data_IF_779290930008
#
_entry.id   IF_779290930008
#
_cell.length_a   1.000
_cell.length_b   1.000
_cell.length_c   1.000
_cell.angle_alpha   90.00
_cell.angle_beta   90.00
_cell.angle_gamma   90.00
#
_symmetry.space_group_name_H-M   'P 1'
#
loop_
_entity.id
_entity.type
_entity.pdbx_description
1 polymer ?
#
# COMPACT_ATOMS: atom_id res chain seq x y z
N UNK A 1 42.21 -9.02 21.23
CA UNK A 1 41.27 -9.92 20.56
C UNK A 1 39.72 -9.29 21.67
N UNK A 2 38.78 -8.56 20.75
CA UNK A 2 37.77 -7.52 21.86
C UNK A 2 36.72 -8.59 22.23
N UNK A 3 36.42 -9.49 23.33
CA UNK A 3 35.43 -10.47 23.24
C UNK A 3 33.48 -9.18 23.96
N UNK A 4 33.61 -9.17 22.75
CA UNK A 4 32.23 -9.03 22.50
C UNK A 4 31.04 -9.73 23.26
N UNK A 5 30.59 -9.95 24.13
CA UNK A 5 29.67 -11.03 24.62
C UNK A 5 27.99 -10.26 23.92
N UNK A 6 27.31 -11.06 23.31
CA UNK A 6 26.30 -11.31 23.21
C UNK A 6 25.22 -12.14 24.57
N UNK A 7 24.54 -11.15 25.14
CA UNK A 7 24.00 -11.35 26.16
C UNK A 7 22.53 -11.95 25.85
N UNK A 8 22.03 -11.49 24.62
CA UNK A 8 20.61 -12.23 23.77
C UNK A 8 20.84 -13.43 23.75
N UNK A 9 19.19 -13.56 23.89
CA UNK A 9 19.05 -15.54 23.90
C UNK A 9 18.94 -15.67 22.17
N UNK A 10 19.27 -16.41 21.74
CA UNK A 10 18.71 -17.29 20.29
C UNK A 10 17.48 -17.10 19.65
N UNK A 11 17.49 -16.15 18.62
CA UNK A 11 16.18 -15.83 18.16
C UNK A 11 15.83 -17.64 16.79
N UNK A 12 14.40 -17.40 17.03
CA UNK A 12 13.69 -18.45 16.71
C UNK A 12 12.21 -18.04 15.45
N UNK A 13 12.35 -17.62 14.46
CA UNK A 13 11.11 -16.90 13.39
C UNK A 13 12.04 -16.33 12.53
N UNK A 14 11.62 -15.89 11.63
CA UNK A 14 11.85 -14.79 10.66
C UNK A 14 10.71 -14.25 9.76
N UNK A 15 10.72 -13.07 9.73
CA UNK A 15 9.41 -12.71 8.52
C UNK A 15 10.19 -11.05 7.80
N UNK A 16 9.70 -10.82 6.93
CA UNK A 16 10.45 -9.93 6.14
C UNK A 16 8.89 -8.98 6.24
N UNK A 17 9.27 -7.67 6.01
CA UNK A 17 7.97 -6.35 5.62
C UNK A 17 9.14 -6.15 4.26
N UNK A 18 7.82 -5.96 3.48
CA UNK A 18 8.65 -5.27 2.20
C UNK A 18 8.10 -3.58 2.43
N UNK A 19 8.72 -2.45 2.74
CA UNK A 19 7.93 -1.19 2.67
C UNK A 19 8.83 -0.08 1.79
N UNK A 20 7.96 0.60 1.50
CA UNK A 20 8.52 1.93 0.47
C UNK A 20 10.21 2.05 0.85
N UNK A 21 10.71 2.27 1.86
CA UNK A 21 11.86 2.63 1.87
C UNK A 21 13.02 1.30 1.67
N UNK A 22 11.94 -0.26 1.63
CA UNK A 22 13.28 -0.79 1.54
C UNK A 22 12.53 -2.23 2.23
N UNK A 23 13.45 -2.89 2.34
CA UNK A 23 12.48 -4.84 2.85
C UNK A 23 13.41 -4.75 4.19
N UNK A 24 13.24 -5.03 5.20
CA UNK A 24 13.28 -5.24 6.58
C UNK A 24 13.15 -6.25 7.19
N UNK A 25 14.15 -6.96 7.24
CA UNK A 25 14.15 -8.45 7.79
C UNK A 25 14.11 -8.29 9.31
N UNK A 26 13.17 -8.65 10.09
CA UNK A 26 12.94 -9.18 11.57
C UNK A 26 13.19 -10.32 12.25
N UNK A 27 13.89 -11.01 12.42
CA UNK A 27 14.11 -12.43 13.36
C UNK A 27 13.24 -11.83 15.26
N UNK A 28 12.49 -13.03 15.23
CA UNK A 28 11.90 -13.08 16.40
C UNK A 28 12.23 -14.01 17.53
N UNK A 29 12.11 -13.56 18.95
CA UNK A 29 12.36 -14.48 19.88
C UNK A 29 10.51 -15.07 20.23
N UNK A 30 10.33 -16.32 19.79
CA UNK A 30 9.31 -16.49 20.01
C UNK A 30 9.16 -17.57 21.49
N UNK A 31 10.42 -18.06 21.92
CA UNK A 31 10.24 -18.68 23.44
C UNK A 31 10.33 -17.68 24.26
N UNK A 32 10.81 -16.42 24.49
CA UNK A 32 10.78 -15.33 25.22
C UNK A 32 9.46 -14.46 25.36
N UNK A 33 9.06 -14.14 24.01
CA UNK A 33 7.87 -13.51 23.96
C UNK A 33 6.62 -14.49 23.14
N UNK A 34 6.17 -15.68 23.01
CA UNK A 34 5.29 -16.32 22.38
C UNK A 34 3.75 -15.99 22.26
N UNK A 35 3.40 -14.64 23.21
CA UNK A 35 1.99 -14.51 22.47
C UNK A 35 2.23 -13.52 21.43
N UNK A 36 2.89 -12.80 21.42
CA UNK A 36 3.47 -11.58 20.73
C UNK A 36 4.03 -12.02 19.66
N UNK A 37 5.04 -12.68 19.31
CA UNK A 37 5.29 -13.47 18.54
C UNK A 37 4.28 -14.14 17.57
N UNK A 38 3.09 -15.18 18.13
CA UNK A 38 2.39 -15.62 17.60
C UNK A 38 1.21 -14.73 16.64
N UNK A 39 0.59 -13.46 17.58
CA UNK A 39 0.15 -12.28 17.09
C UNK A 39 0.66 -11.85 15.66
N UNK A 40 2.00 -11.72 16.14
CA UNK A 40 2.88 -11.12 14.59
C UNK A 40 2.93 -11.97 13.38
N UNK A 41 2.93 -13.30 13.55
CA UNK A 41 3.29 -14.19 12.73
C UNK A 41 1.77 -14.49 12.01
N UNK A 42 0.70 -14.39 12.61
CA UNK A 42 -0.69 -15.17 12.29
C UNK A 42 -1.07 -13.52 11.17
N UNK A 43 -1.01 -12.52 12.07
CA UNK A 43 -1.37 -11.11 10.92
C UNK A 43 -0.23 -10.71 9.93
N UNK A 44 0.82 -10.89 10.02
CA UNK A 44 1.44 -11.62 8.77
C UNK A 44 0.89 -12.34 7.31
N UNK A 45 0.42 -13.30 8.27
CA UNK A 45 0.23 -14.81 7.59
C UNK A 45 -1.45 -13.99 6.42
N UNK A 46 -2.21 -13.73 7.52
CA UNK A 46 -3.67 -12.75 7.28
C UNK A 46 -3.31 -11.98 6.54
N UNK A 47 -2.21 -11.10 6.31
CA UNK A 47 -1.72 -10.20 5.01
C UNK A 47 -2.10 -8.45 5.68
N UNK A 48 -2.74 -8.90 7.23
CA UNK A 48 -3.37 -7.77 8.02
C UNK A 48 -2.13 -6.52 7.81
N UNK A 49 -0.81 -6.32 7.58
CA UNK A 49 0.06 -5.43 7.93
C UNK A 49 0.14 -4.63 6.20
N UNK A 50 -0.71 -5.38 5.18
CA UNK A 50 -0.41 -5.05 3.87
C UNK A 50 -0.87 -3.39 4.01
N UNK A 51 -0.70 -2.58 3.24
CA UNK A 51 -0.74 -0.76 3.14
C UNK A 51 -1.11 -0.28 4.04
N UNK A 52 -0.33 -0.61 5.45
CA UNK A 52 -0.65 0.39 6.81
C UNK A 52 1.09 0.33 7.12
N UNK A 53 0.29 1.88 7.07
CA UNK A 53 1.48 3.46 7.13
C UNK A 53 1.90 3.03 8.78
N UNK A 54 3.15 3.66 9.04
CA UNK A 54 4.08 4.86 9.86
C UNK A 54 2.99 6.04 10.13
N UNK A 55 2.16 5.62 10.93
CA UNK A 55 1.47 7.43 11.79
C UNK A 55 2.62 7.77 12.79
N UNK A 56 3.38 7.55 13.64
CA UNK A 56 4.07 7.59 14.68
C UNK A 56 5.14 7.74 14.19
N UNK A 57 6.15 9.10 14.32
CA UNK A 57 7.84 9.19 14.18
C UNK A 57 8.66 9.78 15.75
N UNK A 58 8.93 9.45 16.23
CA UNK A 58 9.83 9.86 17.22
C UNK A 58 11.93 9.80 16.69
N UNK A 59 12.04 11.38 16.55
CA UNK A 59 13.43 11.02 15.76
C UNK A 59 14.51 10.70 16.88
N UNK A 60 15.28 9.88 17.21
CA UNK A 60 16.02 9.29 17.62
C UNK A 60 15.70 8.10 18.88
N UNK A 61 13.86 8.05 18.96
CA UNK A 61 13.33 7.51 19.97
C UNK A 61 12.80 5.76 19.43
N UNK A 62 11.59 6.52 18.61
CA UNK A 62 10.92 5.43 18.44
C UNK A 62 10.05 5.42 16.65
N UNK A 63 9.71 4.31 15.76
CA UNK A 63 8.78 4.40 14.86
C UNK A 63 8.06 3.37 14.94
N UNK A 64 6.28 3.95 15.03
CA UNK A 64 4.99 3.33 15.17
C UNK A 64 4.19 2.91 14.37
N UNK A 65 3.91 1.82 13.85
CA UNK A 65 3.26 1.60 13.12
C UNK A 65 2.43 -0.06 13.35
N UNK A 66 1.80 -0.66 12.21
CA UNK A 66 0.94 -1.90 13.01
C UNK A 66 -0.45 -1.64 12.69
N UNK A 67 -1.19 -0.05 12.74
CA UNK A 67 -2.01 0.54 13.03
C UNK A 67 -3.24 0.61 11.39
N UNK A 68 -3.93 -0.87 11.35
CA UNK A 68 -4.76 -0.78 9.38
C UNK A 68 -5.43 0.31 9.58
N UNK A 69 -5.90 2.00 10.23
CA UNK A 69 -6.81 2.60 10.21
C UNK A 69 -5.68 4.11 10.28
N UNK A 70 -4.36 3.85 10.37
CA UNK A 70 -3.27 4.91 10.61
C UNK A 70 -3.92 6.31 11.86
N UNK A 71 -4.50 5.86 12.44
CA UNK A 71 -5.35 6.53 13.10
C UNK A 71 -4.16 6.59 14.54
N UNK A 72 -3.85 5.97 14.74
CA UNK A 72 -2.76 5.34 16.00
C UNK A 72 -3.57 4.87 17.41
N UNK A 73 -4.71 5.04 16.82
CA UNK A 73 -5.71 4.21 18.25
C UNK A 73 -6.53 2.81 17.50
N UNK A 74 -5.95 2.52 16.40
CA UNK A 74 -6.65 1.31 15.84
C UNK A 74 -6.01 0.13 16.02
N UNK A 75 -6.06 -1.07 15.54
CA UNK A 75 -5.50 -2.39 15.95
C UNK A 75 -6.32 -2.92 16.76
N UNK A 76 -6.42 -4.80 15.88
CA UNK A 76 -7.30 -5.52 17.19
C UNK A 76 -5.95 -7.04 17.06
N UNK A 77 -5.85 -7.62 18.01
CA UNK A 77 -5.38 -8.56 18.14
C UNK A 77 -5.90 -10.21 17.15
N UNK A 78 -4.95 -11.45 17.05
CA UNK A 78 -5.91 -12.47 16.57
C UNK A 78 -6.65 -12.94 17.58
N UNK A 79 -6.43 -12.73 18.95
CA UNK A 79 -7.42 -12.98 20.49
C UNK A 79 -8.72 -12.45 20.01
N UNK A 80 -8.88 -11.55 19.48
CA UNK A 80 -9.73 -10.56 19.62
C UNK A 80 -10.30 -9.78 21.19
N UNK A 81 -9.18 -9.93 21.77
CA UNK A 81 -8.75 -9.20 23.09
C UNK A 81 -7.34 -8.82 23.29
N UNK A 82 -7.41 -7.38 23.65
CA UNK A 82 -5.38 -7.19 23.89
C UNK A 82 -5.10 -8.56 24.92
N UNK A 83 -3.68 -8.57 24.57
CA UNK A 83 -3.10 -9.64 25.66
C UNK A 83 -2.06 -8.87 26.21
N UNK A 84 -1.32 -9.80 27.37
CA UNK A 84 -0.73 -9.33 28.68
C UNK A 84 0.98 -9.17 27.92
N UNK A 85 1.38 -8.42 28.87
CA UNK A 85 2.57 -7.92 28.44
C UNK A 85 3.49 -8.86 28.84
N UNK A 86 4.63 -9.75 27.89
CA UNK A 86 5.58 -10.51 27.83
C UNK A 86 6.98 -9.93 28.20
N UNK A 87 7.70 -9.66 29.80
CA UNK A 87 8.56 -9.07 29.40
C UNK A 87 9.91 -9.92 30.32
N UNK A 88 11.40 -9.84 29.20
CA UNK A 88 12.28 -10.89 29.99
C UNK A 88 13.64 -9.97 30.25
N UNK A 89 14.38 -10.67 31.79
CA UNK A 89 15.65 -9.73 32.00
C UNK A 89 16.46 -9.81 30.76
N UNK A 90 16.77 -10.89 29.85
CA UNK A 90 17.94 -10.63 28.96
C UNK A 90 17.77 -9.77 27.82
N UNK A 91 16.21 -9.54 27.68
CA UNK A 91 15.59 -8.38 26.90
C UNK A 91 15.15 -7.33 27.43
N UNK A 92 15.97 -6.31 26.73
CA UNK A 92 16.36 -4.68 27.04
C UNK A 92 16.13 -4.10 26.20
N UNK A 93 15.47 -2.78 25.55
CA UNK A 93 15.98 -1.59 24.96
C UNK A 93 16.96 -1.00 24.94
N UNK A 94 18.40 -1.63 24.65
CA UNK A 94 19.35 -1.13 24.83
C UNK A 94 19.87 -0.43 23.61
N UNK A 95 19.65 -0.71 22.15
CA UNK A 95 19.83 -0.46 21.04
C UNK A 95 18.61 0.27 20.34
N UNK A 96 19.32 0.45 19.15
CA UNK A 96 18.24 0.53 18.18
C UNK A 96 18.19 -0.92 17.22
N UNK A 97 17.25 -0.83 16.43
CA UNK A 97 16.61 -2.14 15.70
C UNK A 97 16.14 -3.04 16.23
N UNK A 98 15.32 -3.29 17.61
CA UNK A 98 14.49 -3.90 17.77
C UNK A 98 12.72 -3.76 17.79
N UNK A 99 12.20 -4.75 18.05
CA UNK A 99 11.07 -4.16 17.96
C UNK A 99 10.03 -4.76 19.39
N UNK A 100 9.35 -3.63 19.49
CA UNK A 100 8.46 -3.92 20.50
C UNK A 100 7.24 -3.90 20.38
N UNK A 101 6.22 -4.63 20.91
CA UNK A 101 4.67 -4.07 21.01
C UNK A 101 3.95 -2.67 21.66
N UNK A 102 3.33 -1.58 20.87
CA UNK A 102 2.83 -0.82 21.19
C UNK A 102 1.82 -0.78 21.78
N UNK A 103 1.37 -0.04 23.58
CA UNK A 103 0.90 -0.16 24.63
C UNK A 103 0.62 0.91 25.41
N UNK A 104 -0.61 1.49 25.41
CA UNK A 104 -1.27 2.60 26.16
C UNK A 104 -0.78 2.20 27.51
N UNK A 105 -0.96 1.07 28.03
CA UNK A 105 -1.03 0.39 29.23
C UNK A 105 -0.60 -1.58 29.62
N UNK A 106 -0.17 -1.32 30.86
CA UNK A 106 0.22 -2.94 30.80
C UNK A 106 -1.04 -3.66 30.28
N UNK A 107 -0.73 -4.67 29.81
CA UNK A 107 -1.61 -5.70 29.31
C UNK A 107 -2.76 -5.34 28.05
N UNK A 108 -2.00 -4.58 27.53
CA UNK A 108 -3.32 -4.02 26.28
C UNK A 108 -2.91 -3.94 25.10
N UNK A 109 -2.04 -5.36 24.87
CA UNK A 109 -1.42 -5.49 23.32
C UNK A 109 -2.31 -5.90 22.11
N UNK A 110 -1.93 -4.72 21.17
CA UNK A 110 -3.07 -5.00 19.86
C UNK A 110 -2.25 -5.76 19.05
N UNK A 111 -2.45 -4.95 18.12
CA UNK A 111 -1.72 -5.66 16.46
C UNK A 111 -0.62 -4.20 16.33
N UNK A 112 -0.55 -3.42 16.77
CA UNK A 112 0.51 -1.68 16.88
C UNK A 112 1.67 -2.26 17.59
N UNK A 113 2.63 -2.17 16.73
CA UNK A 113 4.46 -2.54 17.12
C UNK A 113 4.91 -1.14 16.69
N UNK A 114 5.95 -1.29 17.27
CA UNK A 114 7.46 0.16 17.06
C UNK A 114 8.78 -0.82 16.83
N UNK A 115 9.70 0.01 15.87
CA UNK A 115 10.78 -0.14 16.02
C UNK A 115 11.54 1.06 16.80
N UNK A 116 13.03 0.41 17.61
CA UNK A 116 13.63 0.92 18.11
C UNK A 116 14.60 1.93 17.65
N UNK A 117 14.97 3.80 17.46
CA UNK A 117 15.68 3.87 16.89
C UNK A 117 17.06 4.50 17.70
N UNK A 118 16.98 4.93 18.66
CA UNK A 118 17.67 4.60 19.89
C UNK A 118 17.43 3.67 20.51
N UNK A 119 18.91 3.92 21.73
CA UNK A 119 18.71 3.11 23.53
C UNK A 119 17.20 3.89 23.91
N UNK A 120 16.34 2.76 24.51
CA UNK A 120 14.59 3.27 25.19
C UNK A 120 14.63 2.12 26.67
N UNK A 121 15.46 2.26 27.20
CA UNK A 121 16.11 2.28 29.09
C UNK A 121 14.51 2.21 29.96
N UNK A 122 13.86 3.38 29.14
CA UNK A 122 12.53 3.79 29.84
C UNK A 122 10.58 3.30 29.38
N UNK A 123 11.76 2.11 28.19
CA UNK A 123 10.20 1.01 27.89
C UNK A 123 10.82 0.21 28.12
N UNK A 124 11.68 -0.22 29.00
CA UNK A 124 11.98 -1.66 29.31
C UNK A 124 10.29 -2.07 30.85
N UNK A 125 10.56 -3.47 30.58
CA UNK A 125 9.16 -4.08 31.55
C UNK A 125 8.03 -2.99 31.21
N UNK A 126 7.74 -2.23 30.78
CA UNK A 126 6.56 -1.56 30.03
C UNK A 126 5.52 -2.09 29.31
N UNK A 127 6.76 -2.25 27.85
CA UNK A 127 6.70 -2.91 26.89
C UNK A 127 7.16 -4.29 26.70
N UNK A 128 6.21 -5.05 25.56
CA UNK A 128 7.34 -6.71 25.20
C UNK A 128 8.02 -6.44 24.48
N UNK A 129 8.99 -6.90 24.40
CA UNK A 129 10.03 -6.63 23.14
C UNK A 129 9.89 -8.67 22.43
N UNK A 130 9.81 -8.78 21.43
CA UNK A 130 9.63 -9.44 20.81
C UNK A 130 10.14 -9.84 19.65
N UNK A 131 11.22 -9.27 18.95
CA UNK A 131 11.59 -8.80 17.98
C UNK A 131 13.07 -8.35 17.87
N UNK A 132 14.17 -8.61 16.57
CA UNK A 132 14.70 -7.81 16.28
C UNK A 132 15.12 -7.61 14.60
N UNK A 133 15.87 -6.29 14.25
CA UNK A 133 15.91 -6.04 12.88
C UNK A 133 17.27 -7.15 12.33
N UNK A 134 17.31 -7.29 11.37
CA UNK A 134 18.64 -8.29 10.78
C UNK A 134 19.81 -7.18 10.62
N UNK A 135 20.66 -7.29 10.68
CA UNK A 135 21.57 -6.10 10.46
C UNK A 135 22.22 -5.26 9.17
N UNK A 136 21.70 -6.32 8.14
CA UNK A 136 21.62 -5.95 6.95
C UNK A 136 20.68 -5.27 6.44
N UNK A 137 19.22 -5.37 6.97
CA UNK A 137 18.26 -4.38 6.82
C UNK A 137 18.07 -3.10 7.63
N UNK A 138 18.90 -3.62 8.65
CA UNK A 138 19.36 -2.13 9.56
C UNK A 138 18.80 -0.58 9.07
N UNK A 139 19.32 -0.30 7.62
CA UNK A 139 19.70 1.16 7.62
C UNK A 139 18.05 1.18 6.58
N UNK A 140 17.90 0.27 6.32
CA UNK A 140 15.98 0.78 5.77
C UNK A 140 15.41 1.10 6.36
N UNK A 141 15.55 0.47 8.02
CA UNK A 141 14.36 1.17 8.78
C UNK A 141 14.85 2.04 9.31
N UNK A 142 16.55 3.08 8.92
CA UNK A 142 16.80 4.29 9.60
C UNK A 142 16.03 4.85 8.88
N UNK A 143 16.11 4.46 7.20
CA UNK A 143 15.49 5.51 6.18
C UNK A 143 13.92 6.15 6.84
N UNK A 144 13.46 5.30 7.41
CA UNK A 144 11.98 5.83 7.74
C UNK A 144 12.02 7.16 8.68
N UNK A 145 13.32 6.92 9.52
CA UNK A 145 13.20 8.14 10.25
C UNK A 145 13.58 9.56 9.60
N UNK A 146 13.92 9.11 8.68
CA UNK A 146 14.71 11.10 7.55
C UNK A 146 13.40 11.50 7.40
N UNK A 147 12.31 11.10 7.44
CA UNK A 147 11.23 11.99 7.09
C UNK A 147 10.90 13.37 8.46
N UNK A 148 10.79 14.37 7.19
CA UNK A 148 9.96 15.71 8.41
C UNK A 148 8.82 15.63 9.26
N UNK A 149 8.81 15.74 10.71
CA UNK A 149 7.89 15.65 11.27
C UNK A 149 7.11 16.21 11.54
N UNK A 150 5.76 16.74 11.07
CA UNK A 150 5.20 18.00 11.32
C UNK A 150 4.11 17.83 13.05
N UNK A 151 3.95 18.98 13.53
CA UNK A 151 3.70 18.79 15.35
C UNK A 151 2.32 18.14 15.20
N UNK A 152 2.29 17.22 16.58
CA UNK A 152 1.72 16.35 16.74
C UNK A 152 2.58 14.16 16.52
N UNK A 153 4.13 14.82 16.02
CA UNK A 153 4.49 13.23 15.95
C UNK A 153 4.22 12.31 14.65
N UNK A 154 3.93 12.98 14.04
CA UNK A 154 3.55 12.46 12.61
C UNK A 154 4.16 13.14 11.44
N UNK A 155 4.86 11.75 11.37
CA UNK A 155 5.38 12.37 10.01
C UNK A 155 4.63 13.25 8.52
N UNK A 156 5.36 14.08 7.53
CA UNK A 156 4.74 14.70 7.03
C UNK A 156 4.54 13.58 5.06
N UNK A 157 5.08 12.43 4.79
CA UNK A 157 5.36 11.55 3.81
C UNK A 157 4.93 10.25 4.93
N UNK A 158 3.89 9.44 4.84
CA UNK A 158 3.56 8.43 5.43
C UNK A 158 3.95 7.00 4.69
N UNK A 159 5.65 6.51 5.09
CA UNK A 159 5.98 5.09 4.76
C UNK A 159 4.91 4.09 4.94
N UNK A 160 4.55 3.19 4.01
CA UNK A 160 4.04 2.15 4.47
C UNK A 160 5.03 0.47 4.22
N UNK A 161 3.63 -0.44 4.74
CA UNK A 161 4.26 -1.72 4.76
C UNK A 161 3.48 -2.35 3.23
N UNK A 162 4.48 -2.41 2.48
CA UNK A 162 3.53 -2.88 0.85
C UNK A 162 3.09 -4.51 0.99
N UNK A 163 4.03 -5.65 1.87
CA UNK A 163 3.91 -6.78 1.85
C UNK A 163 4.62 -7.34 2.64
N UNK A 164 3.95 -8.27 3.41
CA UNK A 164 4.68 -9.20 4.85
C UNK A 164 4.78 -10.37 4.32
N UNK A 165 5.82 -10.55 4.00
CA UNK A 165 6.52 -12.83 4.30
C UNK A 165 6.84 -13.18 4.97
N UNK A 166 6.73 -14.40 5.36
CA UNK A 166 6.82 -15.39 6.98
C UNK A 166 8.04 -16.28 6.15
N UNK A 167 9.21 -15.84 6.39
CA UNK A 167 10.31 -16.93 6.34
C UNK A 167 10.14 -18.09 6.65
N UNK A 168 10.57 -18.13 8.28
CA UNK A 168 10.44 -19.21 9.06
C UNK A 168 9.33 -19.13 9.94
N UNK A 169 8.83 -20.12 10.39
CA UNK A 169 7.17 -19.90 10.98
C UNK A 169 8.15 -20.89 12.00
N UNK A 170 8.16 -20.45 13.56
CA UNK A 170 7.88 -21.53 14.43
C UNK A 170 7.02 -22.02 14.52
N UNK A 171 6.20 -21.90 14.67
CA UNK A 171 4.39 -22.39 15.15
C UNK A 171 3.33 -22.95 13.92
N UNK A 172 3.29 -24.58 13.83
CA UNK A 172 3.26 -25.55 13.17
C UNK A 172 1.02 -24.85 12.84
N UNK A 173 0.64 -24.57 14.29
CA UNK A 173 -0.72 -24.83 14.78
C UNK A 173 -1.40 -23.41 14.05
N UNK A 174 -0.79 -22.70 13.48
CA UNK A 174 -1.67 -21.46 13.21
C UNK A 174 -1.91 -21.45 11.83
N UNK A 175 -3.41 -21.66 11.84
CA UNK A 175 -3.99 -21.36 10.46
C UNK A 175 -4.76 -19.60 10.54
N UNK A 176 -4.51 -19.36 9.50
CA UNK A 176 -5.01 -17.64 9.47
C UNK A 176 -6.41 -17.66 9.00
N UNK A 177 -6.90 -16.34 9.90
CA UNK A 177 -8.35 -16.35 9.80
C UNK A 177 -8.61 -15.92 8.20
N UNK A 178 -9.68 -16.37 7.81
CA UNK A 178 -10.14 -15.94 6.21
C UNK A 178 -10.53 -14.13 7.02
N UNK A 179 -9.84 -13.33 6.62
CA UNK A 179 -10.60 -12.03 6.90
C UNK A 179 -11.06 -11.23 5.63
N UNK A 180 -12.62 -11.24 5.79
CA UNK A 180 -13.39 -10.73 4.28
C UNK A 180 -12.24 -9.86 4.07
N UNK A 181 -11.49 -10.03 2.90
CA UNK A 181 -10.60 -9.23 2.16
C UNK A 181 -11.13 -7.60 2.13
N UNK A 182 -10.41 -6.43 2.70
CA UNK A 182 -10.69 -5.57 2.20
C UNK A 182 -10.08 -5.49 0.93
N UNK A 183 -10.87 -6.05 -0.39
CA UNK A 183 -11.39 -5.70 -1.67
C UNK A 183 -11.95 -4.39 -0.77
N UNK A 184 -12.11 -3.17 -0.94
CA UNK A 184 -12.69 -1.75 -1.07
C UNK A 184 -13.84 -2.62 -1.91
N UNK A 185 -14.87 -2.79 -1.42
CA UNK A 185 -16.12 -2.89 -1.97
C UNK A 185 -16.12 -1.23 -2.96
N UNK A 186 -15.39 -1.46 -3.70
CA UNK A 186 -16.13 -0.60 -4.86
C UNK A 186 -17.44 -1.24 -4.91
N UNK A 187 -17.79 -0.18 -4.26
CA UNK A 187 -19.54 -0.25 -4.65
C UNK A 187 -19.47 0.80 -5.91
N UNK A 188 -19.13 0.09 -6.77
CA UNK A 188 -19.72 0.17 -7.97
C UNK A 188 -21.33 0.76 -7.77
N UNK A 189 -21.50 1.49 -6.59
CA UNK A 189 -22.48 2.59 -7.05
C UNK A 189 -22.69 3.07 -8.15
N UNK A 190 -22.96 2.28 -9.32
CA UNK A 190 -23.53 2.47 -10.70
C UNK A 190 -24.71 3.97 -10.14
N UNK A 191 -23.92 5.55 -10.55
CA UNK A 191 -23.94 6.53 -10.07
C UNK A 191 -26.11 6.29 -10.33
N UNK A 192 -26.75 6.35 -9.32
CA UNK A 192 -27.92 6.42 -9.78
C UNK A 192 -27.94 7.34 -9.98
N UNK A 193 -29.09 8.04 -11.41
CA UNK A 193 -29.09 9.44 -11.96
C UNK A 193 -29.67 10.08 -10.52
N UNK A 194 -29.34 10.83 -9.82
CA UNK A 194 -29.76 11.34 -8.79
C UNK A 194 -31.08 12.48 -9.86
N UNK A 195 -32.26 12.34 -9.41
CA UNK A 195 -32.77 13.06 -9.81
C UNK A 195 -32.85 14.22 -10.15
N UNK A 196 -32.31 14.96 -10.95
CA UNK A 196 -32.47 16.32 -11.46
C UNK A 196 -32.37 17.24 -9.97
N UNK A 197 -31.60 17.56 -9.68
CA UNK A 197 -31.23 18.41 -8.54
C UNK A 197 -31.87 19.95 -9.28
N UNK A 198 -33.49 20.18 -8.59
CA UNK A 198 -33.44 21.33 -8.94
C UNK A 198 -32.57 22.41 -7.90
N UNK A 199 -31.79 23.21 -8.76
CA UNK A 199 -31.04 24.21 -8.37
C UNK A 199 -31.67 25.13 -7.53
N UNK A 200 -32.25 25.38 -6.35
CA UNK A 200 -32.98 26.24 -5.66
C UNK A 200 -32.13 27.51 -5.49
N UNK A 201 -31.84 28.46 -6.73
CA UNK A 201 -31.12 29.56 -6.45
C UNK A 201 -31.39 30.75 -5.83
N UNK A 202 -32.80 30.20 -4.97
CA UNK A 202 -33.49 31.35 -4.14
C UNK A 202 -32.45 31.79 -2.77
N UNK A 203 -31.52 30.36 -2.19
CA UNK A 203 -30.86 31.02 -1.23
C UNK A 203 -29.26 31.66 -1.58
N UNK A 204 -28.73 31.78 -2.63
CA UNK A 204 -27.89 33.07 -3.05
C UNK A 204 -28.28 33.66 -3.26
N UNK A 205 -27.68 35.06 -2.50
CA UNK A 205 -28.35 36.34 -2.66
C UNK A 205 -27.10 36.86 -3.19
N UNK A 206 -27.21 37.26 -5.03
CA UNK A 206 -27.15 38.18 -5.73
C UNK A 206 -28.43 38.16 -6.43
N UNK A 207 -28.71 39.90 -6.32
CA UNK A 207 -29.79 40.27 -6.98
C UNK A 207 -30.07 39.87 -8.43
N UNK A 208 -31.13 40.29 -9.01
CA UNK A 208 -31.47 40.41 -10.36
C UNK A 208 -30.91 40.22 -11.83
N UNK A 209 -29.62 40.53 -11.71
CA UNK A 209 -28.86 40.57 -12.60
C UNK A 209 -28.50 38.97 -13.37
N UNK A 210 -28.26 38.29 -12.32
CA UNK A 210 -28.18 36.71 -12.68
C UNK A 210 -28.76 36.39 -13.31
N UNK A 211 -30.33 36.08 -12.92
CA UNK A 211 -31.14 35.34 -13.90
C UNK A 211 -31.30 35.93 -15.43
N UNK A 212 -31.36 36.93 -15.78
CA UNK A 212 -31.15 37.39 -17.07
C UNK A 212 -29.63 37.09 -17.81
N UNK A 213 -28.97 36.63 -17.25
CA UNK A 213 -27.18 36.17 -17.65
C UNK A 213 -27.46 34.83 -17.70
N UNK A 214 -27.90 34.15 -16.76
CA UNK A 214 -28.52 32.70 -16.64
C UNK A 214 -29.22 32.13 -18.05
N UNK A 215 -30.04 32.90 -18.22
CA UNK A 215 -31.37 32.58 -19.46
C UNK A 215 -30.52 32.28 -20.79
N UNK A 216 -29.93 33.46 -20.98
CA UNK A 216 -28.82 34.17 -22.07
C UNK A 216 -27.47 33.11 -22.14
N UNK A 217 -26.93 32.04 -20.95
CA UNK A 217 -25.92 31.21 -21.02
C UNK A 217 -26.67 29.81 -21.44
N UNK A 218 -27.84 29.90 -20.96
CA UNK A 218 -28.80 28.40 -21.06
C UNK A 218 -29.26 28.29 -22.70
N UNK A 219 -29.84 29.01 -23.48
CA UNK A 219 -30.38 29.47 -24.81
C UNK A 219 -29.11 29.30 -25.73
N UNK A 220 -27.98 30.07 -25.50
CA UNK A 220 -26.80 29.27 -26.00
C UNK A 220 -26.10 28.52 -25.73
N UNK A 221 -25.93 27.66 -24.74
CA UNK A 221 -25.86 26.23 -24.45
C UNK A 221 -26.24 24.95 -25.28
N UNK A 222 -27.93 25.28 -25.61
CA UNK A 222 -28.78 24.91 -26.18
C UNK A 222 -28.88 24.77 -27.71
N UNK A 223 -28.79 25.77 -27.77
CA UNK A 223 -28.11 26.55 -29.69
C UNK A 223 -26.98 25.91 -30.22
N UNK A 224 -25.80 25.42 -29.42
CA UNK A 224 -24.28 25.03 -29.81
C UNK A 224 -24.31 23.33 -29.50
N UNK A 225 -25.36 22.74 -28.81
CA UNK A 225 -25.38 21.24 -28.41
C UNK A 225 -24.61 20.73 -29.78
N UNK A 226 -23.37 19.76 -29.81
CA UNK A 226 -23.13 19.49 -30.94
C UNK A 226 -22.11 19.68 -31.67
N UNK A 227 -21.58 21.14 -32.13
CA UNK A 227 -20.87 21.71 -32.78
C UNK A 227 -19.81 22.46 -31.87
N UNK A 228 -18.46 22.74 -33.03
CA UNK A 228 -17.44 23.36 -31.68
C UNK A 228 -17.37 24.46 -31.74
N UNK A 229 -17.07 24.75 -30.30
CA UNK A 229 -17.43 25.94 -29.85
C UNK A 229 -16.30 26.95 -30.63
N UNK A 230 -16.43 28.09 -31.32
CA UNK A 230 -15.98 28.63 -32.34
C UNK A 230 -16.40 30.34 -31.86
N UNK A 231 -15.42 30.77 -31.30
CA UNK A 231 -15.94 32.48 -31.10
C UNK A 231 -16.47 33.50 -31.76
N UNK A 232 -15.79 32.80 -33.34
CA UNK A 232 -16.45 33.19 -34.13
C UNK A 232 -18.61 33.40 -34.50
N UNK A 233 -18.66 32.39 -34.03
CA UNK A 233 -20.33 31.88 -33.94
C UNK A 233 -20.79 32.60 -32.67
N UNK A 234 -20.36 33.38 -31.91
CA UNK A 234 -21.21 33.85 -30.44
C UNK A 234 -21.01 35.46 -30.81
N UNK A 235 -19.91 35.96 -31.67
CA UNK A 235 -19.79 37.51 -32.05
C UNK A 235 -20.59 37.75 -33.20
N UNK A 236 -21.39 38.47 -33.64
CA UNK A 236 -22.00 39.50 -34.83
C UNK A 236 -20.96 40.54 -35.19
N UNK A 237 -19.95 40.55 -35.24
CA UNK A 237 -19.39 41.80 -36.33
C UNK A 237 -18.96 41.41 -37.40
N UNK A 238 -19.46 42.48 -38.38
CA UNK A 238 -19.40 42.55 -39.87
C UNK A 238 -18.20 42.66 -40.41
N UNK A 239 -16.92 43.04 -39.26
CA UNK A 239 -15.30 42.76 -40.08
C UNK A 239 -15.11 41.22 -40.11
N UNK A 240 -15.85 40.18 -39.56
CA UNK A 240 -15.28 38.74 -39.31
C UNK A 240 -16.16 37.91 -40.28
N UNK A 241 -15.30 37.24 -41.03
CA UNK A 241 -16.14 36.02 -42.03
C UNK A 241 -16.24 34.80 -41.05
N UNK A 242 -17.02 34.00 -41.76
CA UNK A 242 -17.41 33.04 -41.32
C UNK A 242 -16.97 31.75 -42.09
N UNK A 243 -16.73 31.73 -43.39
CA UNK A 243 -16.17 30.99 -44.26
C UNK A 243 -14.76 30.77 -44.17
N UNK A 244 -14.69 29.03 -43.88
CA UNK A 244 -13.12 28.53 -43.70
C UNK A 244 -12.41 28.95 -44.86
N UNK A 245 -11.28 29.25 -44.80
CA UNK A 245 -10.37 29.53 -45.45
C UNK A 245 -10.26 28.05 -45.80
N UNK A 246 -10.16 27.88 -47.19
CA UNK A 246 -10.32 26.67 -47.88
C UNK A 246 -8.31 26.61 -48.22
N UNK A 247 -7.84 25.56 -47.12
CA UNK A 247 -6.55 25.17 -46.80
C UNK A 247 -6.11 24.57 -47.78
N UNK A 248 -4.87 25.18 -48.62
CA UNK A 248 -4.37 24.24 -49.66
C UNK A 248 -4.17 22.89 -49.57
N UNK A 249 -4.20 21.95 -50.77
CA UNK A 249 -4.03 20.58 -50.73
C UNK A 249 -3.02 20.27 -50.07
N UNK A 250 -1.93 20.76 -49.84
CA UNK A 250 -0.52 20.56 -49.18
C UNK A 250 -0.82 20.36 -48.12
N UNK A 251 -1.47 21.23 -47.05
CA UNK A 251 -1.44 20.95 -45.77
C UNK A 251 -2.67 20.30 -44.84
N UNK A 252 -3.39 19.67 -46.00
CA UNK A 252 -4.10 18.92 -45.76
C UNK A 252 -3.56 17.11 -45.64
N UNK A 253 -2.74 16.88 -46.94
CA UNK A 253 -2.05 16.00 -46.93
C UNK A 253 -0.95 15.62 -45.53
N UNK A 254 -0.25 16.31 -45.46
CA UNK A 254 0.60 16.97 -44.28
C UNK A 254 0.16 16.69 -42.77
N UNK A 255 -1.24 17.25 -42.88
CA UNK A 255 -2.09 16.74 -41.61
C UNK A 255 -2.41 15.38 -41.41
N UNK A 256 -2.79 14.82 -42.81
CA UNK A 256 -2.86 13.11 -43.01
C UNK A 256 -1.84 12.57 -42.59
N UNK A 257 -0.79 12.67 -42.98
CA UNK A 257 0.45 12.21 -42.94
C UNK A 257 0.68 11.73 -41.65
N UNK A 258 0.88 13.00 -40.82
CA UNK A 258 1.35 13.39 -39.44
C UNK A 258 0.29 12.13 -38.20
N UNK A 259 -1.06 12.23 -39.10
CA UNK A 259 -2.02 11.52 -38.21
C UNK A 259 -1.67 10.05 -38.53
N UNK A 260 -1.70 9.80 -39.55
CA UNK A 260 -1.30 7.86 -40.24
C UNK A 260 0.54 7.77 -39.18
N UNK A 261 1.28 8.34 -39.11
CA UNK A 261 2.38 8.24 -38.70
C UNK A 261 2.42 8.17 -37.03
N UNK A 262 1.34 8.93 -36.34
CA UNK A 262 0.80 8.72 -34.58
C UNK A 262 0.29 7.32 -34.72
N UNK A 263 -0.61 7.29 -35.31
CA UNK A 263 -1.39 5.70 -35.28
C UNK A 263 -0.65 4.50 -35.70
N UNK A 264 0.46 4.53 -36.63
CA UNK A 264 1.29 3.36 -36.24
C UNK A 264 2.12 3.20 -35.09
N UNK A 265 2.75 4.68 -34.68
CA UNK A 265 3.73 4.41 -33.40
C UNK A 265 2.84 3.73 -32.12
N UNK A 266 1.68 4.20 -32.03
CA UNK A 266 0.58 3.73 -31.38
C UNK A 266 0.36 2.20 -31.18
N UNK A 267 0.43 1.99 -32.48
CA UNK A 267 -0.14 -0.02 -32.71
C UNK A 267 1.55 -0.56 -32.19
N UNK A 268 2.49 0.35 -33.11
CA UNK A 268 3.91 -0.47 -32.52
C UNK A 268 4.00 -0.55 -31.53
N UNK A 269 3.66 0.58 -30.57
CA UNK A 269 4.05 0.67 -28.49
C UNK A 269 2.95 -0.33 -28.80
N UNK A 270 1.64 -0.95 -28.70
CA UNK A 270 0.76 -1.99 -28.06
C UNK A 270 1.28 -3.12 -28.52
N UNK A 271 1.93 -3.52 -29.50
CA UNK A 271 2.13 -4.84 -30.09
C UNK A 271 3.78 -5.05 -29.19
N UNK A 272 4.82 -3.86 -28.86
CA UNK A 272 5.70 -4.18 -27.72
C UNK A 272 5.24 -4.67 -26.49
N UNK A 273 3.82 -3.84 -26.04
CA UNK A 273 3.39 -4.33 -25.07
C UNK A 273 2.58 -5.60 -24.53
N UNK A 274 2.26 -6.36 -26.00
CA UNK A 274 1.78 -7.07 -25.55
C UNK A 274 2.74 -8.67 -25.62
N UNK A 275 3.81 -8.44 -26.74
CA UNK A 275 5.06 -9.14 -26.65
C UNK A 275 5.68 -9.01 -25.42
N UNK A 276 6.05 -8.39 -24.36
CA UNK A 276 6.38 -8.37 -23.51
C UNK A 276 5.38 -8.96 -22.02
N UNK A 277 4.49 -9.04 -22.56
CA UNK A 277 2.59 -9.77 -21.54
C UNK A 277 3.82 -11.07 -21.62
N UNK A 278 3.88 -11.64 -23.43
CA UNK A 278 3.69 -12.66 -23.70
C UNK A 278 4.98 -13.30 -23.33
N UNK A 279 6.07 -12.86 -23.10
CA UNK A 279 7.46 -13.15 -22.75
C UNK A 279 7.04 -13.65 -21.44
N UNK A 280 6.84 -12.56 -20.69
CA UNK A 280 6.88 -13.07 -18.92
C UNK A 280 6.17 -14.25 -18.60
N UNK A 281 4.79 -14.49 -19.63
CA UNK A 281 3.88 -15.65 -19.46
C UNK A 281 4.26 -17.12 -19.93
N UNK A 282 4.92 -17.26 -20.80
CA UNK A 282 5.01 -18.11 -21.76
C UNK A 282 6.55 -19.57 -20.98
N UNK A 283 7.50 -18.85 -20.72
CA UNK A 283 8.59 -19.36 -20.36
C UNK A 283 8.35 -19.30 -18.56
N UNK A 284 7.49 -18.82 -18.08
CA UNK A 284 7.12 -18.60 -16.62
C UNK A 284 6.08 -20.55 -16.73
N UNK A 285 5.41 -20.41 -17.32
CA UNK A 285 4.14 -21.39 -17.67
C UNK A 285 4.72 -22.59 -17.65
N UNK A 286 5.77 -22.61 -18.84
CA UNK A 286 6.32 -23.61 -19.17
C UNK A 286 7.40 -24.27 -17.91
N UNK A 287 8.46 -23.37 -16.99
CA UNK A 287 9.00 -23.52 -16.15
C UNK A 287 8.22 -24.21 -14.61
N UNK A 288 7.21 -23.36 -14.37
CA UNK A 288 6.19 -23.59 -13.34
C UNK A 288 5.72 -25.36 -13.61
N UNK A 289 4.71 -25.75 -15.15
CA UNK A 289 4.60 -27.06 -15.23
C UNK A 289 5.83 -27.83 -15.34
N UNK A 290 6.95 -27.86 -15.76
CA UNK A 290 8.05 -28.54 -15.32
C UNK A 290 8.21 -29.23 -13.85
N UNK A 291 8.16 -28.07 -13.24
CA UNK A 291 8.36 -28.13 -11.85
C UNK A 291 7.37 -28.51 -11.16
N UNK A 292 6.10 -28.88 -11.46
CA UNK A 292 4.51 -29.38 -11.13
C UNK A 292 4.84 -30.86 -11.63
N UNK A 293 5.33 -31.33 -12.83
CA UNK A 293 5.47 -32.52 -13.03
C UNK A 293 6.99 -33.17 -12.58
N UNK A 294 7.66 -32.54 -11.79
CA UNK A 294 8.55 -33.48 -11.45
C UNK A 294 8.81 -33.53 -9.80
N UNK A 295 7.29 -32.77 -9.19
CA UNK A 295 7.13 -32.80 -8.02
C UNK A 295 5.62 -33.66 -7.67
N UNK A 296 5.01 -33.77 -8.94
CA UNK A 296 4.09 -34.87 -8.95
C UNK A 296 5.02 -36.63 -9.44
N UNK A 297 5.84 -36.40 -10.19
CA UNK A 297 6.92 -37.70 -10.48
C UNK A 297 7.05 -38.01 -8.52
N UNK A 298 7.97 -36.99 -8.20
CA UNK A 298 8.66 -37.78 -6.85
C UNK A 298 7.59 -38.32 -6.27
N UNK A 299 6.07 -37.62 -5.97
CA UNK A 299 5.16 -38.07 -4.85
C UNK A 299 4.71 -39.57 -5.55
N UNK A 300 4.50 -39.63 -6.52
CA UNK A 300 3.96 -40.66 -6.87
C UNK A 300 5.21 -41.79 -6.72
N UNK A 301 6.59 -41.97 -7.03
CA UNK A 301 7.33 -42.74 -6.49
C UNK A 301 7.78 -43.01 -5.63
N UNK A 302 7.46 -41.96 -4.28
CA UNK A 302 7.42 -42.27 -2.90
C UNK A 302 6.20 -43.05 -2.35
N UNK A 303 4.85 -42.87 -3.06
CA UNK A 303 3.71 -43.42 -2.85
C UNK A 303 3.78 -45.35 -3.40
N UNK A 304 4.29 -45.14 -4.66
CA UNK A 304 4.96 -46.61 -4.81
C UNK A 304 6.04 -47.77 -4.43
N UNK A 305 6.60 -46.74 -3.30
CA UNK A 305 7.54 -47.46 -2.44
C UNK A 305 6.81 -47.51 -0.98
N UNK A 306 5.90 -47.40 -0.93
CA UNK A 306 5.06 -47.25 0.21
C UNK A 306 3.98 -48.50 0.12
N UNK A 307 3.53 -48.54 -1.08
CA UNK A 307 2.69 -49.94 -1.33
C UNK A 307 3.59 -51.36 -1.39
N UNK A 308 4.64 -51.39 -1.32
CA UNK A 308 5.93 -52.91 -1.15
C UNK A 308 6.57 -53.01 -0.33
N UNK A 309 6.08 -52.67 0.98
CA UNK A 309 7.04 -52.84 2.49
C UNK A 309 5.63 -53.70 3.37
#
# INVERSE_FOLDING_TARGET
MSNIYITEPATNGKVILKTTVGDIEIELWSKEAPLACRNFVQLCMEGYYNDTAFHRLVKGFIVQGGDPTGTGEGGESIYGKPFRTESHSRLSFNRRGLVGMACSEPNCNGSQFFFTLGEATELNTKHTLFGRVVGNTLFNMLRLAEVEVIKGDRPARLHRILKTEVILNPYDDIVPRRLPSHTKKNDEEEPVPTAKATKNFSLLSFGDEAEEEAEVVSEVAEKFRGKGKSAHDLVNDPRLSSEPVAVSTIDSAASKSASDELLREAEERRRRREDAANLETAEEREARAKRLYAVCHIIFKARLFCCRG
#
